data_IF_147640535647
#
_entry.id   IF_147640535647
#
_cell.length_a   1.000
_cell.length_b   1.000
_cell.length_c   1.000
_cell.angle_alpha   90.00
_cell.angle_beta   90.00
_cell.angle_gamma   90.00
#
_symmetry.space_group_name_H-M   'P 1'
#
loop_
_entity.id
_entity.type
_entity.pdbx_description
1 polymer ?
#
# COMPACT_ATOMS: atom_id res chain seq x y z
N UNK A 1 -8.26 7.37 -1.50
CA UNK A 1 -7.33 5.78 -1.35
C UNK A 1 -6.28 5.65 -1.15
N UNK A 2 -5.48 6.36 -0.25
CA UNK A 2 -4.25 6.25 0.02
C UNK A 2 -4.07 6.25 1.88
N UNK A 3 -3.38 5.93 2.23
CA UNK A 3 -2.99 5.40 4.00
C UNK A 3 -1.94 5.19 4.16
N UNK A 4 -1.63 5.55 5.68
CA UNK A 4 -0.45 5.01 6.47
C UNK A 4 -0.88 4.83 7.93
N UNK A 5 0.35 3.45 8.28
CA UNK A 5 -0.08 3.02 9.53
C UNK A 5 1.28 2.72 10.27
N UNK A 6 1.53 3.15 11.43
CA UNK A 6 2.67 2.40 12.37
C UNK A 6 2.25 2.34 13.81
N UNK A 7 3.35 1.10 13.79
CA UNK A 7 2.52 0.47 15.15
C UNK A 7 3.69 -0.31 14.92
N UNK A 8 3.15 -1.61 15.83
CA UNK A 8 3.94 -3.12 16.08
C UNK A 8 3.33 -3.97 16.10
N UNK A 9 3.61 -4.98 15.54
CA UNK A 9 3.02 -6.80 16.13
C UNK A 9 4.31 -7.55 16.95
N UNK A 10 3.12 -8.32 17.91
CA UNK A 10 4.29 -9.59 18.28
C UNK A 10 2.88 -10.61 18.08
N UNK A 11 3.54 -11.79 18.92
CA UNK A 11 3.12 -12.94 18.90
C UNK A 11 1.40 -12.65 19.73
N UNK A 12 1.69 -11.85 20.06
CA UNK A 12 -0.33 -11.72 21.05
C UNK A 12 -1.12 -10.24 20.22
N UNK A 13 -0.26 -9.45 19.05
CA UNK A 13 -1.06 -8.39 18.62
C UNK A 13 -1.91 -8.28 17.98
N UNK A 14 -2.31 -9.61 17.40
CA UNK A 14 -3.95 -10.41 16.81
C UNK A 14 -4.04 -11.96 16.89
N UNK A 15 -4.72 -12.40 15.70
CA UNK A 15 -5.42 -13.65 15.80
C UNK A 15 -3.93 -14.92 16.04
N UNK A 16 -2.72 -14.35 16.12
CA UNK A 16 -1.67 -15.76 15.70
C UNK A 16 -0.86 -15.11 16.89
N UNK A 17 -0.49 -16.59 16.66
CA UNK A 17 1.23 -16.54 17.91
C UNK A 17 2.21 -16.08 17.46
N UNK A 18 2.73 -15.96 16.23
CA UNK A 18 3.55 -15.59 15.73
C UNK A 18 3.56 -13.89 14.94
N UNK A 19 4.47 -13.34 15.25
CA UNK A 19 4.91 -11.85 14.99
C UNK A 19 4.44 -11.61 13.65
N UNK A 20 5.51 -12.15 12.39
CA UNK A 20 5.00 -12.41 11.18
C UNK A 20 3.89 -12.69 10.45
N UNK A 21 3.20 -13.81 10.92
CA UNK A 21 1.61 -14.14 11.15
C UNK A 21 0.97 -13.30 11.23
N UNK A 22 0.79 -12.53 12.33
CA UNK A 22 0.33 -11.00 12.56
C UNK A 22 0.85 -9.80 11.80
N UNK A 23 1.67 -10.16 11.14
CA UNK A 23 2.16 -8.72 10.31
C UNK A 23 1.52 -8.89 9.22
N UNK A 24 1.49 -10.19 8.11
CA UNK A 24 0.81 -10.56 7.03
C UNK A 24 -1.01 -9.79 7.23
N UNK A 25 -1.45 -10.83 8.40
CA UNK A 25 -2.73 -9.82 8.93
C UNK A 25 -3.29 -8.33 9.27
N UNK A 26 -1.83 -7.71 9.80
CA UNK A 26 -2.22 -6.26 9.99
C UNK A 26 -2.34 -5.58 8.38
N UNK A 27 -1.26 -6.26 7.91
CA UNK A 27 -1.51 -5.72 6.51
C UNK A 27 -2.55 -5.70 5.78
N UNK A 28 -3.39 -7.03 5.48
CA UNK A 28 -4.57 -7.22 5.31
C UNK A 28 -5.65 -6.48 5.43
N UNK A 29 -5.55 -6.20 6.90
CA UNK A 29 -6.74 -5.20 8.00
C UNK A 29 -6.50 -3.99 7.21
N UNK A 30 -5.42 -3.35 7.33
CA UNK A 30 -4.76 -2.00 7.20
C UNK A 30 -5.30 -1.53 5.17
N UNK A 31 -5.14 -2.91 4.23
CA UNK A 31 -5.01 -2.53 2.69
C UNK A 31 -6.88 -2.66 2.70
N UNK A 32 -7.27 -3.35 3.33
CA UNK A 32 -8.74 -3.63 3.42
C UNK A 32 -9.75 -3.10 3.76
N UNK A 33 -9.73 -2.52 4.39
CA UNK A 33 -10.20 -1.28 5.75
C UNK A 33 -11.15 -0.80 4.68
N UNK A 34 -12.46 -0.29 4.93
CA UNK A 34 -13.44 0.69 4.30
C UNK A 34 -14.55 1.11 5.46
N UNK A 35 -14.83 2.17 5.65
CA UNK A 35 -15.41 3.00 6.23
C UNK A 35 -17.09 3.65 5.57
N UNK A 36 -17.59 3.54 6.37
CA UNK A 36 -18.92 4.15 6.13
C UNK A 36 -19.21 5.30 7.10
N UNK A 37 -19.55 6.69 6.72
CA UNK A 37 -19.84 7.72 7.35
C UNK A 37 -21.31 7.70 8.03
N UNK A 38 -21.87 8.58 9.14
CA UNK A 38 -23.15 8.51 9.17
C UNK A 38 -23.77 9.51 8.50
N UNK A 39 -25.07 9.66 7.86
CA UNK A 39 -26.07 10.48 6.96
C UNK A 39 -26.24 12.14 7.70
N UNK A 40 -25.52 12.46 7.00
CA UNK A 40 -25.25 14.25 6.92
C UNK A 40 -26.77 14.75 6.29
N UNK A 41 -27.55 15.26 7.24
CA UNK A 41 -28.65 15.88 6.34
C UNK A 41 -28.49 17.64 5.86
N UNK A 42 -28.72 18.06 4.78
CA UNK A 42 -29.40 19.12 4.60
C UNK A 42 -30.24 19.46 3.86
N UNK A 43 -31.16 20.73 4.85
CA UNK A 43 -32.40 20.89 4.45
C UNK A 43 -33.26 21.32 5.68
N UNK A 44 -34.97 21.53 5.45
CA UNK A 44 -35.51 22.60 7.00
C UNK A 44 -36.60 21.21 7.08
N UNK A 45 -36.65 20.45 6.22
CA UNK A 45 -38.20 18.99 6.34
C UNK A 45 -37.85 18.47 7.85
N UNK A 46 -38.21 17.21 7.91
CA UNK A 46 -37.79 16.22 8.70
C UNK A 46 -36.57 15.74 8.23
N UNK A 47 -35.56 15.20 9.51
CA UNK A 47 -34.26 14.57 9.42
C UNK A 47 -34.35 13.60 10.34
N UNK A 48 -34.62 12.27 9.76
CA UNK A 48 -34.57 11.41 9.93
C UNK A 48 -34.28 10.04 9.41
N UNK A 49 -34.04 10.00 8.58
CA UNK A 49 -32.90 9.13 7.23
C UNK A 49 -31.47 8.37 7.86
N UNK A 50 -31.09 7.66 8.38
CA UNK A 50 -30.21 6.79 8.92
C UNK A 50 -29.44 6.03 7.63
N UNK A 51 -28.11 6.10 7.98
CA UNK A 51 -27.60 5.32 6.97
C UNK A 51 -26.76 3.86 7.78
N UNK A 52 -27.32 2.75 7.10
CA UNK A 52 -26.69 1.56 7.43
C UNK A 52 -26.02 0.41 6.52
N UNK A 53 -25.86 -0.52 7.01
CA UNK A 53 -24.99 -1.65 6.25
C UNK A 53 -23.42 -2.04 6.40
N UNK A 54 -22.80 -2.37 5.41
CA UNK A 54 -21.38 -2.19 5.32
C UNK A 54 -21.03 -1.76 4.07
N UNK A 55 -19.79 -0.71 3.98
CA UNK A 55 -19.41 -0.35 2.85
C UNK A 55 -18.75 -1.38 1.97
N UNK A 56 -18.61 -1.86 0.69
CA UNK A 56 -17.70 -2.86 0.21
C UNK A 56 -16.84 -2.79 -0.94
N UNK A 57 -17.54 -1.36 -1.55
CA UNK A 57 -17.14 -0.94 -2.53
C UNK A 57 -15.51 -0.83 -2.50
N UNK A 58 -14.85 -0.51 -3.23
CA UNK A 58 -13.51 -0.24 -3.78
C UNK A 58 -12.93 1.61 -4.15
N UNK A 59 -13.68 2.09 -4.04
CA UNK A 59 -13.69 3.30 -4.37
C UNK A 59 -13.82 4.53 -3.48
N UNK A 60 -13.62 5.77 -3.15
CA UNK A 60 -14.01 6.43 -2.18
C UNK A 60 -15.61 7.16 -2.75
N UNK A 61 -16.37 7.17 -2.26
CA UNK A 61 -18.00 7.55 -3.09
C UNK A 61 -18.71 8.23 -1.97
N UNK A 62 -19.65 9.28 -2.05
CA UNK A 62 -20.99 9.65 -1.69
C UNK A 62 -21.96 9.76 -2.17
N UNK A 63 -22.75 8.91 -1.38
CA UNK A 63 -23.91 8.45 -1.69
C UNK A 63 -24.25 9.89 -1.22
N UNK A 64 -25.82 10.05 -1.92
CA UNK A 64 -26.72 11.25 -1.82
C UNK A 64 -28.27 10.46 -2.29
N UNK A 65 -29.17 10.72 -0.50
CA UNK A 65 -30.58 10.43 -1.19
C UNK A 65 -30.95 11.97 -0.67
N UNK A 66 -31.98 11.91 -2.07
CA UNK A 66 -32.71 13.45 -1.91
C UNK A 66 -34.23 13.33 -2.14
N UNK A 67 -34.93 13.91 -1.61
CA UNK A 67 -36.75 13.91 -1.43
C UNK A 67 -36.53 14.09 -2.81
N UNK A 68 -37.59 13.33 -3.63
CA UNK A 68 -37.84 13.33 -5.20
C UNK A 68 -39.21 14.13 -5.10
N UNK A 69 -40.08 13.43 -4.26
CA UNK A 69 -41.24 13.51 -4.33
C UNK A 69 -41.86 14.06 -2.58
N UNK A 70 -42.77 15.03 -2.34
CA UNK A 70 -43.65 14.96 -0.84
C UNK A 70 -44.81 14.48 -1.26
N UNK A 71 -45.68 13.55 -0.97
CA UNK A 71 -46.98 13.40 -1.04
C UNK A 71 -47.40 12.06 0.49
N UNK A 72 -48.52 11.30 0.08
CA UNK A 72 -48.94 10.41 1.04
C UNK A 72 -47.77 9.40 1.32
N UNK A 73 -46.81 9.07 0.56
CA UNK A 73 -45.72 7.92 0.72
C UNK A 73 -44.62 9.84 0.03
N UNK A 74 -43.71 9.65 0.63
CA UNK A 74 -42.57 10.30 0.42
C UNK A 74 -41.96 9.28 -0.66
N UNK A 75 -40.94 9.93 -1.71
CA UNK A 75 -40.40 9.02 -2.51
C UNK A 75 -39.39 10.08 -2.57
N UNK A 76 -37.79 9.49 -2.71
CA UNK A 76 -36.17 9.99 -2.96
C UNK A 76 -35.78 9.21 -3.81
N UNK A 77 -34.78 10.30 -4.38
CA UNK A 77 -33.82 9.85 -5.37
C UNK A 77 -32.28 9.25 -5.20
N UNK A 78 -31.52 8.85 -5.35
CA UNK A 78 -29.96 8.28 -4.78
C UNK A 78 -29.01 8.21 -5.78
N UNK A 79 -28.23 9.09 -5.46
CA UNK A 79 -26.82 9.17 -6.04
C UNK A 79 -25.79 8.44 -5.43
N UNK A 80 -24.55 8.33 -6.04
CA UNK A 80 -23.21 7.69 -5.91
C UNK A 80 -22.01 8.67 -5.75
N UNK A 81 -22.49 9.62 -6.60
CA UNK A 81 -21.33 10.33 -6.94
C UNK A 81 -21.64 12.51 -6.39
N UNK A 82 -22.77 11.99 -4.92
CA UNK A 82 -23.50 13.53 -4.37
C UNK A 82 -23.72 14.39 -5.33
N UNK A 83 -24.83 14.21 -6.20
CA UNK A 83 -25.89 13.97 -6.87
C UNK A 83 -25.41 14.72 -8.41
N UNK A 84 -24.34 14.12 -8.95
CA UNK A 84 -23.96 14.29 -10.02
C UNK A 84 -24.55 13.81 -10.95
N UNK A 85 -25.03 12.25 -10.72
CA UNK A 85 -25.79 11.91 -11.96
C UNK A 85 -26.56 10.96 -10.67
N UNK A 86 -27.61 10.51 -11.17
CA UNK A 86 -29.01 9.33 -10.66
C UNK A 86 -28.91 8.36 -10.75
N UNK A 87 -28.67 6.82 -9.92
CA UNK A 87 -28.84 6.12 -10.06
C UNK A 87 -29.88 5.30 -10.17
N UNK A 88 -31.11 5.96 -8.74
CA UNK A 88 -32.36 5.17 -9.42
C UNK A 88 -33.16 6.94 -8.66
N UNK A 89 -34.61 7.00 -9.23
CA UNK A 89 -35.38 8.30 -9.15
C UNK A 89 -37.05 7.38 -8.62
N UNK A 90 -37.62 8.19 -7.99
CA UNK A 90 -39.29 7.54 -7.30
C UNK A 90 -38.96 6.43 -6.55
N UNK A 91 -37.84 6.25 -5.63
CA UNK A 91 -38.00 5.23 -4.88
C UNK A 91 -38.76 5.71 -3.37
N UNK A 92 -40.08 4.97 -3.28
CA UNK A 92 -40.76 4.54 -2.14
C UNK A 92 -40.30 4.83 -0.88
N UNK A 93 -40.39 5.57 0.00
CA UNK A 93 -39.75 5.08 1.13
C UNK A 93 -40.92 4.40 2.39
N UNK A 94 -40.27 2.98 2.55
CA UNK A 94 -41.08 2.25 3.15
C UNK A 94 -40.56 1.67 4.89
N UNK A 95 -40.08 2.67 5.09
CA UNK A 95 -39.84 2.64 6.97
C UNK A 95 -38.77 1.51 6.82
N UNK A 96 -38.39 0.60 6.31
CA UNK A 96 -37.64 -0.52 6.67
C UNK A 96 -36.29 0.17 5.93
N UNK A 97 -35.05 -0.43 6.13
CA UNK A 97 -33.66 -0.59 5.62
C UNK A 97 -33.49 -0.92 3.70
N UNK A 98 -33.54 0.35 3.13
CA UNK A 98 -33.44 0.28 1.63
C UNK A 98 -32.01 0.23 1.13
N UNK A 99 -31.66 -0.76 0.79
CA UNK A 99 -30.42 -0.99 -0.06
C UNK A 99 -30.24 0.18 -1.60
N UNK A 100 -28.74 0.95 -1.37
CA UNK A 100 -28.49 2.05 -2.24
C UNK A 100 -27.66 0.43 -3.40
N UNK A 101 -26.08 1.00 -3.24
CA UNK A 101 -25.76 -0.70 -3.34
C UNK A 101 -24.42 -0.38 -2.39
N UNK A 102 -23.34 -1.14 -2.85
CA UNK A 102 -22.03 -1.65 -1.86
C UNK A 102 -22.44 -2.23 -0.84
N UNK A 103 -23.79 -3.14 -0.32
CA UNK A 103 -24.11 -3.40 1.10
C UNK A 103 -24.37 -1.73 1.70
N UNK A 104 -24.30 -0.68 1.16
CA UNK A 104 -24.69 0.76 1.91
C UNK A 104 -26.54 0.44 2.01
N UNK A 105 -26.86 1.09 3.10
CA UNK A 105 -28.39 1.03 3.16
C UNK A 105 -29.07 2.51 3.98
N UNK A 106 -30.02 2.71 3.32
CA UNK A 106 -30.84 4.45 4.36
C UNK A 106 -32.02 3.52 4.88
N UNK A 107 -32.43 4.40 5.96
CA UNK A 107 -33.79 3.88 6.53
C UNK A 107 -34.12 5.07 7.31
N UNK A 108 -35.27 5.28 6.79
CA UNK A 108 -36.31 6.50 7.48
C UNK A 108 -37.42 6.29 7.99
N UNK A 109 -37.69 6.85 8.98
CA UNK A 109 -38.36 6.25 10.88
C UNK A 109 -39.89 6.92 10.40
N UNK A 110 -40.16 7.73 9.28
CA UNK A 110 -41.30 8.19 9.14
C UNK A 110 -41.46 8.28 7.41
N UNK A 111 -42.86 7.61 6.72
CA UNK A 111 -42.87 7.55 5.37
C UNK A 111 -43.19 8.71 4.97
N UNK A 112 -43.71 9.86 5.26
CA UNK A 112 -44.15 11.21 4.83
C UNK A 112 -43.66 11.92 6.30
N UNK A 113 -43.98 13.52 5.37
CA UNK A 113 -43.34 14.54 5.75
C UNK A 113 -42.09 15.49 5.66
N UNK A 114 -41.75 14.88 5.10
CA UNK A 114 -40.02 15.54 3.88
C UNK A 114 -40.38 16.87 3.45
N UNK A 115 -39.35 17.24 3.46
CA UNK A 115 -39.42 18.56 1.80
C UNK A 115 -38.96 18.10 0.68
N UNK A 116 -39.69 18.44 -0.37
CA UNK A 116 -38.68 18.01 -1.87
C UNK A 116 -37.16 18.66 -1.51
N UNK A 117 -36.44 18.10 -2.07
CA UNK A 117 -34.68 18.39 -2.41
C UNK A 117 -34.41 18.68 -1.09
N UNK A 118 -34.55 18.37 0.28
CA UNK A 118 -33.93 17.97 1.15
C UNK A 118 -33.21 16.63 1.01
N UNK A 119 -31.98 16.44 1.53
CA UNK A 119 -30.93 15.82 0.96
C UNK A 119 -30.24 14.82 2.46
N UNK A 120 -29.67 13.54 2.60
CA UNK A 120 -28.80 13.51 3.36
C UNK A 120 -27.32 12.64 2.09
N UNK A 121 -26.22 12.70 2.88
CA UNK A 121 -25.09 12.60 2.29
C UNK A 121 -24.45 11.52 3.72
N UNK A 122 -23.64 10.36 2.77
CA UNK A 122 -23.15 9.34 3.72
C UNK A 122 -21.73 9.61 2.81
N UNK A 123 -20.53 9.75 3.40
CA UNK A 123 -18.82 9.51 2.79
C UNK A 123 -18.66 8.01 3.25
N UNK A 124 -18.57 7.27 2.36
CA UNK A 124 -18.03 6.45 2.10
C UNK A 124 -16.34 6.03 1.76
N UNK A 125 -15.48 5.68 2.37
CA UNK A 125 -13.97 5.79 2.12
C UNK A 125 -13.44 4.35 1.84
N UNK A 126 -12.38 3.58 0.82
CA UNK A 126 -12.03 2.48 0.68
C UNK A 126 -10.41 2.72 0.34
N UNK A 127 -9.48 1.76 1.02
CA UNK A 127 -8.74 1.67 0.48
C UNK A 127 -7.89 0.67 -0.75
N UNK A 128 -9.10 0.04 -1.87
CA UNK A 128 -9.04 0.20 -2.94
C UNK A 128 -7.88 -1.46 -3.14
N UNK A 129 -8.21 -2.11 -2.29
CA UNK A 129 -7.61 -3.62 -2.18
C UNK A 129 -8.89 -4.70 -1.49
N UNK A 130 -8.68 -5.65 -2.21
CA UNK A 130 -9.37 -6.83 -2.19
C UNK A 130 -8.94 -8.42 -1.82
N UNK A 131 -9.66 -8.89 -0.85
CA UNK A 131 -8.51 -10.56 -0.79
C UNK A 131 -9.10 -11.23 -2.01
N UNK A 132 -7.84 -11.96 -2.49
CA UNK A 132 -8.54 -12.97 -3.46
C UNK A 132 -8.18 -14.18 -2.54
N UNK A 133 -6.89 -14.57 -1.90
CA UNK A 133 -6.90 -15.23 -0.52
C UNK A 133 -6.22 -14.80 0.54
N UNK A 134 -6.81 -15.82 1.31
CA UNK A 134 -6.02 -15.33 3.08
C UNK A 134 -6.42 -16.83 3.19
N UNK A 135 -5.15 -17.53 3.42
CA UNK A 135 -4.97 -18.85 4.06
C UNK A 135 -4.46 -18.95 4.85
N UNK A 136 -4.50 -19.53 6.34
CA UNK A 136 -3.67 -19.38 7.71
C UNK A 136 -2.89 -20.65 7.95
N UNK A 137 -1.68 -21.20 7.62
CA UNK A 137 -1.11 -22.11 7.04
C UNK A 137 -1.30 -23.55 7.94
N UNK A 138 -2.63 -23.80 7.36
CA UNK A 138 -3.54 -25.36 7.94
C UNK A 138 -2.66 -26.71 7.37
N UNK A 139 -1.61 -26.18 6.63
CA UNK A 139 -0.54 -27.20 6.18
C UNK A 139 0.53 -27.51 6.46
N UNK A 140 1.63 -26.74 6.12
CA UNK A 140 3.18 -25.97 6.07
C UNK A 140 2.82 -24.86 7.04
N UNK A 141 2.28 -24.15 8.11
CA UNK A 141 2.00 -22.94 8.82
C UNK A 141 2.87 -22.09 7.97
N UNK A 142 2.30 -21.73 6.89
CA UNK A 142 2.73 -20.44 6.17
C UNK A 142 1.42 -19.76 5.75
N UNK A 143 1.45 -18.40 6.47
CA UNK A 143 0.00 -17.96 6.23
C UNK A 143 0.27 -17.18 4.78
N UNK A 144 -0.52 -16.88 3.56
CA UNK A 144 -0.44 -16.86 2.61
C UNK A 144 -1.88 -15.84 2.17
N UNK A 145 -1.66 -14.37 1.92
CA UNK A 145 -2.28 -13.33 1.19
C UNK A 145 -2.00 -13.00 -0.23
N UNK A 146 -3.38 -13.34 -0.88
CA UNK A 146 -3.22 -12.43 -2.37
C UNK A 146 -4.03 -11.40 -2.23
N UNK A 147 -3.83 -10.10 -2.68
CA UNK A 147 -4.48 -8.55 -2.96
C UNK A 147 -4.56 -9.02 -4.09
N UNK A 148 -6.02 -7.89 -4.56
CA UNK A 148 -6.30 -7.26 -5.97
C UNK A 148 -6.58 -5.30 -5.33
N UNK A 149 -5.78 -5.16 -5.97
CA UNK A 149 -5.81 -3.55 -6.02
C UNK A 149 -6.49 -3.36 -7.11
N UNK A 150 -7.08 -1.57 -6.72
CA UNK A 150 -8.31 -1.61 -7.88
C UNK A 150 -7.35 -0.29 -8.95
N UNK A 151 -6.63 -0.13 -8.41
CA UNK A 151 -5.50 1.10 -8.67
C UNK A 151 -6.44 2.69 -8.66
N UNK A 152 -5.36 3.91 -8.70
CA UNK A 152 -6.37 5.15 -8.35
C UNK A 152 -7.22 5.20 -9.13
N UNK A 153 -7.91 4.39 -10.72
CA UNK A 153 -9.16 5.21 -10.98
C UNK A 153 -10.01 4.20 -11.10
N UNK A 154 -9.80 3.30 -9.86
CA UNK A 154 -11.19 1.82 -9.75
C UNK A 154 -10.88 0.92 -10.71
N UNK A 155 -10.53 1.22 -12.00
CA UNK A 155 -10.40 0.54 -13.14
C UNK A 155 -9.34 -0.52 -13.27
N UNK A 156 -8.53 -0.94 -12.57
CA UNK A 156 -7.19 -1.43 -12.28
C UNK A 156 -7.12 -2.84 -11.64
N UNK A 157 -6.65 -3.99 -12.26
CA UNK A 157 -6.57 -4.91 -11.63
C UNK A 157 -5.18 -5.46 -11.31
N UNK A 158 -4.35 -5.14 -10.36
CA UNK A 158 -3.39 -5.31 -9.47
C UNK A 158 -3.15 -6.18 -8.51
N UNK A 159 -2.12 -7.29 -8.69
CA UNK A 159 -2.44 -8.18 -8.45
C UNK A 159 -0.97 -8.57 -7.61
N UNK A 160 -0.89 -8.21 -6.14
CA UNK A 160 0.15 -8.32 -5.08
C UNK A 160 -0.02 -9.62 -3.98
N UNK A 161 1.22 -10.29 -3.02
CA UNK A 161 1.02 -10.78 -2.64
C UNK A 161 1.85 -10.94 -1.29
N UNK A 162 1.48 -11.83 -0.13
CA UNK A 162 2.10 -11.70 1.26
C UNK A 162 2.38 -13.22 1.69
N UNK A 163 3.53 -13.22 1.78
CA UNK A 163 3.86 -14.66 2.86
C UNK A 163 4.36 -14.73 4.25
N UNK A 164 3.23 -15.47 5.12
CA UNK A 164 4.27 -15.71 6.36
C UNK A 164 5.21 -17.00 6.30
N UNK A 165 6.45 -16.72 5.94
CA UNK A 165 7.83 -18.29 6.22
C UNK A 165 8.24 -18.23 7.32
N UNK A 166 8.65 -19.53 7.64
CA UNK A 166 9.30 -19.95 8.82
C UNK A 166 10.02 -20.77 9.31
N UNK A 167 10.85 -21.48 10.25
CA UNK A 167 11.41 -22.32 10.86
C UNK A 167 11.89 -22.43 11.89
N UNK A 168 11.36 -23.02 12.67
CA UNK A 168 11.76 -22.50 14.80
C UNK A 168 12.85 -23.07 15.18
N UNK A 169 13.11 -24.23 14.56
CA UNK A 169 14.71 -25.28 13.99
C UNK A 169 15.53 -24.30 13.84
N UNK A 170 15.39 -23.85 12.61
CA UNK A 170 16.45 -22.64 11.92
C UNK A 170 16.58 -21.19 12.34
N UNK A 171 15.43 -20.62 13.77
CA UNK A 171 15.67 -19.33 13.89
C UNK A 171 15.15 -18.44 12.78
N UNK A 172 14.42 -18.56 11.74
CA UNK A 172 13.60 -18.08 11.12
C UNK A 172 12.11 -17.82 10.90
N UNK A 173 11.54 -15.97 10.75
CA UNK A 173 10.26 -15.76 11.30
C UNK A 173 10.09 -14.85 9.57
N UNK A 174 10.17 -15.10 8.49
CA UNK A 174 10.27 -13.99 7.66
C UNK A 174 9.12 -13.77 7.08
N UNK A 175 8.88 -12.69 6.56
CA UNK A 175 7.83 -12.33 5.40
C UNK A 175 7.65 -12.66 3.75
N UNK A 176 7.17 -13.21 3.29
CA UNK A 176 7.48 -13.00 1.55
C UNK A 176 6.57 -11.88 0.87
N UNK A 177 6.99 -11.28 -0.20
CA UNK A 177 6.31 -10.16 -0.73
C UNK A 177 6.21 -11.01 -2.78
N UNK A 178 5.32 -10.80 -3.08
CA UNK A 178 5.08 -11.13 -4.67
C UNK A 178 4.90 -10.45 -5.17
N UNK A 179 4.83 -9.85 -6.20
CA UNK A 179 3.72 -9.42 -7.79
C UNK A 179 3.78 -10.47 -8.81
N UNK A 180 2.52 -10.50 -9.42
CA UNK A 180 2.02 -11.20 -10.40
C UNK A 180 1.14 -10.56 -11.40
N UNK A 181 1.14 -11.32 -12.45
CA UNK A 181 -0.09 -10.69 -13.57
C UNK A 181 -1.26 -11.02 -13.37
N UNK A 182 -1.80 -11.69 -12.45
CA UNK A 182 -3.26 -12.48 -12.75
C UNK A 182 -3.24 -13.48 -10.87
N UNK A 183 -4.42 -13.93 -11.08
CA UNK A 183 -4.73 -14.90 -10.25
C UNK A 183 -5.86 -16.11 -10.63
N UNK A 184 -4.79 -17.45 -10.34
CA UNK A 184 -5.78 -18.51 -10.34
C UNK A 184 -5.62 -19.73 -9.11
N UNK A 185 -7.14 -19.05 -8.75
CA UNK A 185 -7.34 -20.49 -7.42
C UNK A 185 -6.44 -21.73 -7.10
N UNK A 186 -6.37 -22.21 -8.50
CA UNK A 186 -5.66 -23.58 -7.91
C UNK A 186 -4.21 -23.52 -8.15
N UNK A 187 -4.02 -22.52 -8.41
CA UNK A 187 -2.21 -22.09 -8.68
C UNK A 187 -1.98 -22.02 -6.75
N UNK A 188 -0.74 -22.34 -6.64
CA UNK A 188 0.22 -21.75 -5.30
C UNK A 188 0.34 -20.59 -5.84
N UNK A 189 0.69 -20.08 -4.40
CA UNK A 189 1.30 -18.58 -4.23
C UNK A 189 2.49 -18.64 -4.96
N UNK A 190 3.47 -19.60 -5.06
CA UNK A 190 4.48 -19.23 -5.96
C UNK A 190 4.46 -19.10 -7.49
N UNK A 191 3.18 -20.06 -7.99
CA UNK A 191 2.91 -20.61 -9.17
C UNK A 191 1.98 -19.72 -10.00
N UNK A 192 1.60 -17.97 -9.56
CA UNK A 192 0.65 -17.10 -9.55
C UNK A 192 1.17 -17.18 -11.52
N UNK A 193 0.32 -16.93 -12.26
CA UNK A 193 0.91 -16.15 -13.57
C UNK A 193 1.30 -15.08 -13.34
N UNK A 194 2.98 -15.16 -14.12
CA UNK A 194 4.24 -14.57 -13.92
C UNK A 194 4.72 -13.71 -12.51
N UNK A 195 4.18 -15.15 -11.80
CA UNK A 195 4.70 -14.45 -10.40
C UNK A 195 6.29 -14.18 -9.95
N UNK A 196 6.81 -13.19 -9.40
CA UNK A 196 8.12 -12.63 -8.97
C UNK A 196 8.13 -12.66 -7.30
N UNK A 197 8.86 -13.37 -6.63
CA UNK A 197 8.82 -13.48 -5.47
C UNK A 197 9.90 -12.83 -4.45
N UNK A 198 9.89 -12.11 -3.43
CA UNK A 198 11.33 -11.94 -2.72
C UNK A 198 10.94 -11.86 -1.29
N UNK A 199 12.02 -11.96 -0.15
CA UNK A 199 11.41 -12.27 1.11
C UNK A 199 12.00 -10.59 1.88
N UNK A 200 11.85 -10.76 2.86
CA UNK A 200 11.89 -9.80 4.46
C UNK A 200 12.49 -10.32 5.15
N UNK A 201 13.36 -10.17 5.94
CA UNK A 201 13.94 -10.93 6.99
C UNK A 201 12.67 -10.22 8.32
N UNK A 202 12.48 -11.14 9.35
CA UNK A 202 12.19 -10.97 10.20
C UNK A 202 12.26 -12.21 11.44
N UNK A 203 11.53 -11.85 12.62
CA UNK A 203 11.83 -12.59 13.32
C UNK A 203 10.58 -12.64 14.24
N UNK A 204 10.43 -13.82 15.60
CA UNK A 204 9.69 -14.49 16.65
C UNK A 204 9.03 -13.15 17.61
N UNK A 205 10.00 -11.67 17.46
CA UNK A 205 9.93 -10.94 18.95
C UNK A 205 9.12 -9.46 18.21
N UNK A 206 8.99 -8.81 19.41
CA UNK A 206 8.03 -7.45 18.63
C UNK A 206 8.95 -6.89 17.16
N UNK A 207 8.49 -6.67 15.98
CA UNK A 207 8.35 -6.28 15.33
C UNK A 207 7.70 -4.54 15.02
N UNK A 208 8.43 -3.29 14.87
CA UNK A 208 7.89 -2.31 15.22
C UNK A 208 7.97 -2.14 13.61
N UNK A 209 6.57 -0.93 13.10
CA UNK A 209 6.64 -1.26 11.35
C UNK A 209 6.46 0.18 11.39
N UNK A 210 6.38 0.33 9.52
CA UNK A 210 5.77 1.68 8.80
C UNK A 210 5.39 0.91 7.69
N UNK A 211 3.87 0.75 7.79
CA UNK A 211 3.38 0.86 6.41
C UNK A 211 2.22 1.90 5.90
N UNK A 212 2.68 1.87 4.07
CA UNK A 212 2.26 2.98 3.74
C UNK A 212 1.87 2.19 1.91
N UNK A 213 0.28 2.73 1.65
CA UNK A 213 -0.05 2.35 0.57
C UNK A 213 -1.31 3.09 -0.22
N UNK A 214 -1.72 2.69 -1.54
CA UNK A 214 -2.88 3.33 -1.86
C UNK A 214 -3.26 2.61 -2.45
N UNK A 215 -4.05 2.30 -3.60
CA UNK A 215 -4.66 1.40 -4.47
C UNK A 215 -3.38 1.10 -5.51
N UNK A 216 -2.37 1.01 -5.52
CA UNK A 216 -1.79 0.68 -6.65
C UNK A 216 -0.59 -0.09 -5.82
N UNK A 217 0.21 0.12 -4.95
CA UNK A 217 1.27 -0.20 -4.30
C UNK A 217 1.09 -0.13 -2.75
N UNK A 218 1.89 -1.19 -2.02
CA UNK A 218 2.22 -1.05 -0.73
C UNK A 218 3.45 -1.20 -0.51
N UNK A 219 4.20 -0.86 0.37
CA UNK A 219 5.43 -0.37 0.61
C UNK A 219 5.58 -0.27 2.23
N UNK A 220 6.85 -1.41 2.79
CA UNK A 220 6.53 -2.07 4.15
C UNK A 220 8.21 -1.35 4.57
N UNK A 221 8.08 -0.62 5.81
CA UNK A 221 9.74 -0.51 6.50
C UNK A 221 9.23 -1.35 7.63
N UNK A 222 10.43 -2.39 8.60
CA UNK A 222 10.07 -3.17 9.66
C UNK A 222 11.30 -3.08 10.59
N UNK A 223 11.08 -2.50 12.04
CA UNK A 223 12.63 -2.82 12.99
C UNK A 223 12.26 -4.27 13.47
N UNK A 224 13.04 -5.28 13.14
CA UNK A 224 13.11 -6.28 13.38
C UNK A 224 14.16 -6.33 14.38
N UNK A 225 15.74 -5.84 15.12
CA UNK A 225 16.43 -5.80 16.19
C UNK A 225 17.00 -4.28 16.26
N UNK A 226 17.61 -4.37 17.54
CA UNK A 226 18.78 -3.41 17.60
C UNK A 226 19.95 -3.37 17.16
N UNK A 227 20.20 -1.82 16.03
CA UNK A 227 19.33 -1.79 14.70
C UNK A 227 19.16 -2.80 13.98
N UNK A 228 18.22 -3.32 13.48
CA UNK A 228 17.92 -4.19 12.14
C UNK A 228 16.46 -3.69 11.20
N UNK A 229 16.81 -2.92 10.43
CA UNK A 229 15.85 -2.23 9.47
C UNK A 229 15.45 -3.29 8.37
N UNK A 230 14.14 -3.44 8.20
CA UNK A 230 14.19 -4.55 7.16
C UNK A 230 12.78 -3.75 5.79
N UNK A 231 12.94 -3.99 4.78
CA UNK A 231 12.09 -3.38 3.95
C UNK A 231 11.40 -3.77 2.66
N UNK A 232 10.13 -3.58 2.05
CA UNK A 232 9.84 -4.61 1.18
C UNK A 232 9.00 -3.28 0.32
N UNK A 233 8.79 -3.43 -1.05
CA UNK A 233 8.04 -2.66 -1.86
C UNK A 233 6.92 -3.69 -2.74
N UNK A 234 6.00 -3.54 -3.06
CA UNK A 234 5.17 -4.63 -3.69
C UNK A 234 4.09 -3.36 -4.45
N UNK A 235 3.47 -3.66 -5.78
CA UNK A 235 2.96 -3.10 -6.62
C UNK A 235 3.27 -1.78 -8.08
N UNK A 236 2.41 -1.02 -8.05
CA UNK A 236 2.92 0.13 -9.19
C UNK A 236 3.95 0.91 -9.23
N UNK A 237 4.82 0.93 -10.02
CA UNK A 237 6.16 2.41 -9.91
C UNK A 237 5.22 3.21 -10.32
N UNK A 238 5.99 4.43 -10.63
CA UNK A 238 5.14 5.60 -11.42
C UNK A 238 6.13 5.79 -13.38
N UNK A 239 5.47 5.17 -14.02
CA UNK A 239 6.13 5.20 -15.30
C UNK A 239 6.50 6.47 -15.63
N UNK A 240 7.38 6.47 -17.00
CA UNK A 240 7.67 7.22 -17.63
C UNK A 240 6.73 7.36 -19.05
N UNK A 241 5.80 6.74 -19.07
CA UNK A 241 4.97 6.23 -20.25
C UNK A 241 3.66 6.60 -20.04
N UNK A 242 2.91 6.68 -20.84
CA UNK A 242 1.25 6.75 -20.73
C UNK A 242 0.49 5.65 -20.23
N UNK A 243 -0.49 5.38 -19.68
CA UNK A 243 -1.03 4.18 -19.59
C UNK A 243 -0.91 3.14 -20.48
N UNK A 244 -1.29 3.80 -21.99
CA UNK A 244 -1.49 2.68 -23.05
C UNK A 244 -0.22 2.42 -23.17
N UNK A 245 0.95 3.04 -23.04
CA UNK A 245 2.49 2.57 -23.69
C UNK A 245 2.96 1.72 -22.71
N UNK A 246 2.45 1.57 -21.42
CA UNK A 246 3.10 0.99 -20.40
C UNK A 246 1.95 0.23 -19.14
N UNK A 247 1.13 -0.66 -19.89
CA UNK A 247 0.25 -0.99 -18.96
C UNK A 247 0.04 -1.49 -17.98
N UNK A 248 1.19 -2.21 -17.56
CA UNK A 248 1.27 -2.54 -16.14
C UNK A 248 2.77 -2.54 -15.68
N UNK A 249 3.18 -1.32 -15.13
CA UNK A 249 4.52 -1.02 -14.19
C UNK A 249 4.58 -1.47 -12.98
N UNK A 250 4.32 -2.56 -12.78
CA UNK A 250 4.40 -3.40 -11.56
C UNK A 250 6.01 -3.30 -10.98
N UNK A 251 6.28 -3.73 -9.80
CA UNK A 251 7.58 -3.60 -9.97
C UNK A 251 7.24 -4.96 -7.99
N UNK A 252 8.49 -5.66 -7.25
CA UNK A 252 8.34 -6.61 -6.39
C UNK A 252 10.02 -6.38 -5.92
N UNK A 253 10.16 -6.08 -4.61
CA UNK A 253 11.10 -6.78 -3.49
C UNK A 253 10.89 -6.31 -2.32
N UNK A 254 11.81 -7.19 -1.47
CA UNK A 254 12.37 -7.09 -0.56
C UNK A 254 13.90 -7.31 -0.10
N UNK A 255 14.33 -7.87 1.07
CA UNK A 255 15.70 -7.79 0.83
C UNK A 255 16.41 -9.07 0.81
N UNK A 256 15.74 -10.48 0.23
CA UNK A 256 15.63 -11.83 0.44
C UNK A 256 15.40 -12.16 -0.85
N UNK A 257 16.54 -12.87 -1.82
CA UNK A 257 16.40 -13.12 -3.38
C UNK A 257 15.56 -14.56 -3.09
N UNK A 258 13.70 -14.46 -3.45
CA UNK A 258 12.86 -15.14 -3.00
C UNK A 258 12.60 -15.70 -1.71
N UNK A 259 12.19 -16.71 -1.53
CA UNK A 259 11.93 -16.77 0.47
C UNK A 259 12.90 -17.51 0.74
N UNK A 260 14.14 -17.12 0.60
CA UNK A 260 15.51 -17.62 1.57
C UNK A 260 14.88 -17.80 3.15
N UNK A 261 15.81 -18.80 3.03
CA UNK A 261 16.05 -19.33 4.79
C UNK A 261 17.16 -18.62 5.65
N UNK A 262 16.22 -17.43 5.28
CA UNK A 262 17.84 -16.06 6.16
C UNK A 262 17.33 -15.85 7.52
N UNK A 263 18.54 -15.73 8.51
CA UNK A 263 17.98 -15.69 9.83
C UNK A 263 17.92 -13.89 9.34
N UNK A 264 17.08 -13.17 10.82
CA UNK A 264 17.24 -11.37 10.73
C UNK A 264 18.62 -11.01 11.63
N UNK A 265 19.80 -11.90 11.74
CA UNK A 265 20.69 -11.64 12.11
C UNK A 265 21.72 -11.38 10.87
N UNK A 266 21.88 -12.00 9.75
CA UNK A 266 22.21 -11.80 8.52
C UNK A 266 22.85 -10.52 8.48
N UNK A 267 23.85 -10.43 7.90
CA UNK A 267 24.54 -9.33 7.17
C UNK A 267 25.28 -9.43 5.89
N UNK A 268 24.69 -10.02 4.99
CA UNK A 268 24.50 -9.85 3.68
C UNK A 268 23.32 -8.85 2.75
N UNK A 269 22.06 -9.26 3.28
CA UNK A 269 21.29 -8.18 2.51
C UNK A 269 21.29 -6.46 2.89
N UNK A 270 20.47 -6.08 1.81
CA UNK A 270 20.11 -4.84 1.93
C UNK A 270 18.45 -4.23 1.11
N UNK A 271 18.34 -2.85 1.13
CA UNK A 271 17.40 -2.53 0.96
C UNK A 271 16.74 -2.69 -0.56
N UNK A 272 15.85 -3.25 -0.97
CA UNK A 272 15.87 -4.24 -2.60
C UNK A 272 16.41 -3.04 -3.34
N UNK A 273 15.76 -1.92 -3.41
CA UNK A 273 16.11 -0.55 -4.26
C UNK A 273 17.40 -0.16 -4.30
N UNK A 274 18.45 -0.55 -3.37
CA UNK A 274 19.34 -0.25 -4.02
C UNK A 274 20.50 -0.34 -4.44
N UNK A 275 20.51 0.75 -5.49
CA UNK A 275 21.40 -0.28 -6.64
C UNK A 275 20.77 -0.81 -7.71
N UNK A 276 21.68 -1.56 -8.13
CA UNK A 276 21.41 -3.46 -8.79
C UNK A 276 21.34 -4.71 -7.98
N UNK A 277 19.43 -5.12 -8.19
CA UNK A 277 19.89 -6.29 -6.97
C UNK A 277 18.75 -7.50 -7.47
N UNK A 278 19.19 -8.45 -7.54
CA UNK A 278 18.52 -10.00 -7.74
C UNK A 278 16.97 -9.80 -7.02
N UNK A 279 17.02 -9.36 -5.97
CA UNK A 279 15.94 -9.68 -5.07
C UNK A 279 14.83 -8.44 -5.52
N UNK A 280 14.60 -7.45 -6.62
CA UNK A 280 14.40 -6.60 -7.01
C UNK A 280 14.00 -6.00 -8.16
N UNK A 281 12.94 -7.09 -9.23
CA UNK A 281 12.59 -6.17 -10.45
C UNK A 281 11.26 -5.39 -10.77
N UNK A 282 11.55 -5.35 -12.08
CA UNK A 282 9.89 -4.91 -12.12
C UNK A 282 9.76 -5.54 -13.53
N UNK A 283 8.56 -5.19 -14.17
CA UNK A 283 7.42 -5.89 -15.40
C UNK A 283 8.14 -5.37 -16.28
N UNK A 284 8.99 -5.72 -17.36
CA UNK A 284 9.12 -4.37 -18.55
C UNK A 284 8.10 -4.73 -19.62
N UNK A 285 7.82 -3.33 -20.65
CA UNK A 285 6.63 -3.98 -21.79
C UNK A 285 6.82 -5.36 -22.63
N UNK A 286 8.56 -5.76 -22.86
CA UNK A 286 8.22 -7.16 -23.25
C UNK A 286 7.24 -8.22 -22.21
N UNK A 287 7.12 -7.69 -21.01
CA UNK A 287 6.23 -8.80 -20.04
C UNK A 287 7.23 -9.41 -19.45
N UNK A 288 8.79 -9.44 -19.24
CA UNK A 288 9.75 -10.19 -18.34
C UNK A 288 10.02 -9.30 -17.34
N UNK A 289 10.17 -9.98 -16.18
CA UNK A 289 10.94 -9.50 -15.25
C UNK A 289 11.94 -8.95 -15.11
N UNK A 290 12.95 -7.61 -15.33
CA UNK A 290 13.94 -7.41 -15.19
C UNK A 290 14.35 -6.63 -13.52
N UNK A 291 15.96 -7.06 -13.65
CA UNK A 291 16.83 -6.55 -12.58
C UNK A 291 16.96 -4.92 -12.54
N UNK A 292 16.10 -4.43 -12.28
CA UNK A 292 16.21 -2.87 -12.69
C UNK A 292 17.42 -2.13 -11.99
N UNK A 293 18.35 -1.26 -12.21
CA UNK A 293 19.04 -0.43 -11.92
C UNK A 293 18.21 0.58 -11.18
N UNK A 294 18.56 1.43 -10.12
CA UNK A 294 18.04 2.20 -9.11
C UNK A 294 19.04 3.65 -9.13
N UNK A 295 18.30 4.91 -9.53
CA UNK A 295 19.28 5.89 -9.08
C UNK A 295 18.58 6.14 -7.56
N UNK A 296 19.50 7.39 -6.63
CA UNK A 296 21.07 7.64 -7.12
C UNK A 296 21.86 6.25 -7.20
N UNK A 297 21.69 5.11 -6.38
CA UNK A 297 23.10 4.58 -5.88
C UNK A 297 23.47 3.92 -7.37
N UNK A 298 22.97 3.57 -8.37
CA UNK A 298 23.52 3.61 -9.60
C UNK A 298 24.74 4.26 -10.76
N UNK A 299 24.73 5.70 -9.67
CA UNK A 299 25.28 7.08 -10.17
C UNK A 299 26.45 7.59 -8.70
N UNK A 300 27.67 7.25 -9.44
CA UNK A 300 29.01 7.30 -8.42
C UNK A 300 29.44 9.13 -8.19
N UNK A 301 28.51 9.81 -8.80
CA UNK A 301 28.62 11.00 -8.74
C UNK A 301 27.99 11.76 -7.95
N UNK A 302 26.79 11.44 -7.93
CA UNK A 302 25.48 11.39 -7.53
C UNK A 302 25.41 11.05 -5.68
N UNK A 303 25.61 10.04 -5.24
CA UNK A 303 25.80 9.15 -4.38
C UNK A 303 27.15 8.86 -3.74
N UNK A 304 28.09 9.79 -4.21
CA UNK A 304 29.53 9.67 -3.52
C UNK A 304 30.23 8.37 -3.11
N UNK A 305 29.59 7.06 -4.07
CA UNK A 305 29.70 5.42 -3.88
C UNK A 305 31.26 5.14 -4.24
N UNK A 306 31.86 4.14 -3.72
CA UNK A 306 32.99 4.00 -3.84
C UNK A 306 33.26 3.45 -5.43
N UNK A 307 33.75 4.55 -6.07
CA UNK A 307 34.47 4.07 -7.50
C UNK A 307 36.17 3.18 -7.11
N UNK A 308 36.62 2.51 -7.48
CA UNK A 308 37.74 2.03 -7.96
C UNK A 308 38.88 2.82 -8.73
N UNK A 309 38.18 4.21 -9.17
CA UNK A 309 38.59 4.88 -10.34
C UNK A 309 38.56 6.60 -9.84
N UNK A 310 38.16 7.24 -8.75
CA UNK A 310 38.66 8.69 -8.06
C UNK A 310 38.42 8.51 -6.72
N UNK A 311 39.60 8.73 -6.03
CA UNK A 311 39.64 9.19 -4.32
C UNK A 311 38.15 9.39 -3.70
N UNK A 312 37.42 8.42 -3.32
CA UNK A 312 36.11 9.06 -2.53
C UNK A 312 36.38 10.34 -2.02
N UNK A 313 35.86 11.73 -2.64
CA UNK A 313 36.01 12.79 -2.04
C UNK A 313 34.68 12.39 -0.92
N UNK A 314 34.86 12.78 0.38
CA UNK A 314 33.44 13.14 1.76
C UNK A 314 32.67 14.66 1.21
N UNK A 315 33.70 14.84 0.19
CA UNK A 315 32.97 16.42 -0.23
C UNK A 315 31.66 16.33 -1.66
N UNK A 316 31.54 14.96 -2.15
CA UNK A 316 30.79 14.86 -3.22
C UNK A 316 29.44 14.02 -2.50
N UNK A 317 29.32 14.02 -1.24
CA UNK A 317 28.49 13.12 -0.61
C UNK A 317 27.06 14.06 -0.79
N UNK A 318 25.71 14.20 -1.19
CA UNK A 318 24.35 14.95 -1.17
C UNK A 318 24.29 14.86 0.33
N UNK A 319 23.79 16.71 0.90
CA UNK A 319 23.62 17.39 2.12
C UNK A 319 22.29 17.99 2.73
N UNK A 320 22.03 18.15 3.16
CA UNK A 320 21.26 19.51 3.63
C UNK A 320 21.67 20.46 2.97
N UNK A 321 20.78 20.91 2.71
CA UNK A 321 21.46 22.71 2.14
C UNK A 321 20.68 23.98 3.28
N UNK A 322 21.37 24.45 3.92
CA UNK A 322 20.32 25.35 5.11
C UNK A 322 19.18 24.61 5.92
N UNK A 323 19.77 23.17 6.13
CA UNK A 323 19.54 22.68 7.27
C UNK A 323 17.64 21.74 6.34
N UNK A 324 17.88 21.84 4.93
CA UNK A 324 17.07 21.22 4.60
C UNK A 324 17.12 20.08 3.53
N UNK A 325 16.58 18.41 3.95
CA UNK A 325 17.11 17.77 2.95
C UNK A 325 16.44 17.20 1.62
N UNK A 326 17.53 17.26 0.86
CA UNK A 326 16.64 16.85 -0.27
C UNK A 326 16.60 15.32 -0.93
N UNK A 327 15.02 15.28 -1.82
CA UNK A 327 15.04 13.74 -1.60
C UNK A 327 14.82 13.78 -3.11
N UNK A 328 15.87 12.73 -3.37
CA UNK A 328 16.15 12.29 -4.61
C UNK A 328 15.05 11.04 -5.20
N UNK A 329 14.01 11.22 -6.16
CA UNK A 329 13.38 9.74 -6.43
C UNK A 329 14.19 8.91 -6.83
N UNK A 330 13.53 7.31 -6.49
CA UNK A 330 14.37 5.96 -6.73
C UNK A 330 13.50 5.78 -8.34
N UNK A 331 14.55 5.94 -9.49
CA UNK A 331 13.98 6.08 -10.58
C UNK A 331 14.62 4.31 -11.27
N UNK A 332 14.08 3.89 -11.48
CA UNK A 332 14.26 2.65 -12.54
C UNK A 332 14.99 2.42 -13.76
N UNK A 333 15.62 1.92 -14.03
CA UNK A 333 15.97 2.29 -15.60
C UNK A 333 17.38 0.84 -15.52
N UNK A 334 17.59 1.18 -17.15
CA UNK A 334 18.56 0.03 -17.82
C UNK A 334 19.84 0.58 -17.80
N UNK A 335 21.14 0.02 -17.80
CA UNK A 335 22.37 1.14 -18.15
C UNK A 335 22.46 1.20 -19.58
N UNK A 336 22.18 2.14 -19.95
CA UNK A 336 22.93 2.79 -21.60
C UNK A 336 21.78 2.59 -22.59
N UNK A 337 20.47 2.81 -21.39
CA UNK A 337 19.24 2.89 -22.61
C UNK A 337 17.88 3.26 -21.91
N UNK A 338 17.21 2.98 -21.34
CA UNK A 338 16.17 3.16 -20.86
C UNK A 338 15.69 3.84 -19.55
N UNK A 339 14.90 4.84 -19.43
CA UNK A 339 14.46 5.49 -18.16
C UNK A 339 12.85 5.07 -17.99
N UNK A 340 12.40 4.23 -16.88
CA UNK A 340 11.37 3.61 -16.89
C UNK A 340 10.27 4.93 -16.06
N UNK A 341 10.60 5.00 -15.11
CA UNK A 341 9.87 5.68 -14.31
C UNK A 341 10.53 5.66 -12.39
N UNK A 342 10.00 6.22 -11.57
CA UNK A 342 10.32 6.36 -10.16
C UNK A 342 9.49 5.31 -9.30
N UNK A 343 9.95 5.00 -8.47
CA UNK A 343 9.15 4.15 -7.01
C UNK A 343 7.94 5.42 -6.66
N UNK A 344 7.11 5.01 -6.80
CA UNK A 344 6.04 5.72 -5.66
C UNK A 344 6.05 5.75 -4.36
N UNK A 345 6.31 6.89 -3.45
CA UNK A 345 5.99 6.95 -2.28
C UNK A 345 7.73 6.51 -1.34
N UNK A 346 8.56 6.13 -2.35
CA UNK A 346 9.88 6.30 -1.77
C UNK A 346 11.05 6.74 -2.65
N UNK A 347 11.98 7.47 -1.60
CA UNK A 347 13.05 8.53 -2.52
C UNK A 347 14.32 8.26 -1.42
N UNK A 348 15.68 8.31 -1.94
CA UNK A 348 17.04 8.59 -1.66
C UNK A 348 16.72 10.07 -0.73
N UNK A 349 17.28 9.31 0.21
CA UNK A 349 17.86 10.72 1.50
C UNK A 349 19.25 10.26 2.28
N UNK A 350 20.08 11.27 2.41
CA UNK A 350 21.36 11.60 2.57
C UNK A 350 21.10 11.09 4.18
N UNK A 351 21.97 10.58 4.65
CA UNK A 351 21.96 10.18 6.34
C UNK A 351 23.05 11.14 6.82
N UNK A 352 23.97 12.41 6.26
CA UNK A 352 24.48 13.23 6.57
C UNK A 352 23.54 14.08 7.83
N UNK A 353 23.84 13.97 8.98
CA UNK A 353 23.45 14.40 9.99
C UNK A 353 21.65 13.99 10.30
N UNK A 354 22.03 12.49 9.98
CA UNK A 354 20.03 11.89 10.10
C UNK A 354 20.05 11.14 10.88
N UNK A 355 18.89 10.38 11.55
CA UNK A 355 18.57 9.26 12.29
C UNK A 355 17.49 8.43 11.60
N UNK A 356 17.74 7.49 11.76
CA UNK A 356 16.21 6.19 11.55
C UNK A 356 15.25 6.59 11.99
N UNK A 357 14.29 6.77 11.83
CA UNK A 357 12.88 6.62 12.35
C UNK A 357 12.68 8.56 12.88
N UNK A 358 13.76 9.34 12.33
CA UNK A 358 13.09 10.54 12.41
C UNK A 358 12.42 11.08 10.80
N UNK A 359 11.33 12.19 11.32
CA UNK A 359 10.17 12.35 10.07
C UNK A 359 10.82 13.58 9.87
N UNK A 360 10.57 13.94 8.34
CA UNK A 360 11.01 15.51 7.68
C UNK A 360 9.72 15.37 6.92
N UNK A 361 9.34 16.73 6.83
CA UNK A 361 8.15 18.01 6.07
C UNK A 361 8.69 18.44 4.93
N UNK A 362 8.54 18.05 3.55
CA UNK A 362 8.93 18.13 2.46
C UNK A 362 7.99 18.30 0.98
N UNK A 363 7.27 19.57 0.90
CA UNK A 363 6.63 20.06 -0.21
C UNK A 363 5.22 19.29 0.15
N UNK A 364 4.85 19.92 1.71
CA UNK A 364 3.65 19.19 2.81
C UNK A 364 3.68 17.96 2.53
N UNK A 365 4.16 17.15 2.52
CA UNK A 365 3.91 15.60 2.67
C UNK A 365 4.76 15.41 3.88
N UNK A 366 4.86 14.02 4.79
CA UNK A 366 5.60 14.04 5.41
C UNK A 366 6.09 12.83 4.88
N UNK A 367 7.55 12.44 5.58
CA UNK A 367 8.15 11.11 5.56
C UNK A 367 9.15 10.84 6.40
N UNK A 368 8.89 9.51 6.78
CA UNK A 368 9.72 8.69 7.93
C UNK A 368 11.35 8.52 7.32
N UNK A 369 12.14 8.86 7.82
CA UNK A 369 13.55 8.17 7.28
C UNK A 369 13.84 6.41 7.60
N UNK A 370 14.13 5.73 7.00
CA UNK A 370 14.49 4.30 7.27
C UNK A 370 15.79 3.95 6.60
N UNK A 371 16.62 3.00 7.54
CA UNK A 371 18.15 2.82 7.07
C UNK A 371 18.18 1.20 6.67
N UNK A 372 19.41 1.15 5.92
CA UNK A 372 19.49 0.22 5.59
C UNK A 372 20.17 -1.05 6.23
N UNK A 373 19.87 -1.86 6.78
CA UNK A 373 19.77 -2.87 8.14
C UNK A 373 19.89 -2.15 9.26
N UNK A 374 21.44 -2.47 9.56
CA UNK A 374 22.47 -1.80 10.66
C UNK A 374 23.28 -0.31 9.79
N UNK A 375 23.15 -0.33 8.83
CA UNK A 375 24.17 1.06 8.22
C UNK A 375 24.06 2.35 8.18
N UNK A 376 24.77 3.18 8.37
CA UNK A 376 24.69 4.61 8.98
C UNK A 376 25.43 5.76 7.99
N UNK A 377 25.71 5.09 6.94
CA UNK A 377 27.08 5.91 6.30
C UNK A 377 25.61 6.80 5.02
N UNK A 378 26.01 7.85 4.36
CA UNK A 378 25.40 8.89 3.45
C UNK A 378 24.59 7.77 2.87
N UNK A 379 24.75 6.87 2.08
CA UNK A 379 23.59 6.20 1.21
C UNK A 379 22.92 5.50 2.02
N UNK A 380 22.75 5.14 3.30
CA UNK A 380 22.36 3.60 3.97
C UNK A 380 20.96 4.16 4.53
N UNK A 381 20.13 5.23 4.00
CA UNK A 381 19.17 6.05 4.22
C UNK A 381 18.13 5.96 2.83
N UNK A 382 17.08 5.82 2.97
CA UNK A 382 15.73 6.37 1.83
C UNK A 382 14.29 6.90 3.39
N UNK A 383 13.84 7.76 2.29
CA UNK A 383 12.71 8.39 2.78
C UNK A 383 11.18 7.92 2.02
N UNK A 384 10.25 7.05 3.35
CA UNK A 384 9.27 6.29 2.83
C UNK A 384 8.56 8.06 3.23
N UNK A 385 7.12 8.11 1.88
CA UNK A 385 6.35 9.15 2.63
C UNK A 385 5.29 8.51 2.85
N UNK A 386 4.30 9.04 4.25
CA UNK A 386 3.37 8.87 4.96
C UNK A 386 1.63 9.12 4.57
N UNK A 387 1.54 8.11 3.23
CA UNK A 387 0.78 9.17 2.67
C UNK A 387 -0.54 7.58 2.09
#
# INVERSE_FOLDING_TARGET
MSGHDIGYVTGASGSFSLANQNMVEKIRDLVTATTRGTASFTGSGLNDCAAGGTYTGLVDRTYRVQIDLADTVDTFKWSKDGGVTWTAEDVAITGAAQELENGVTVTFTATTGHTLNDYWEVACTSQGWTVLRYEQGEVDGNHRLILKGCGLTGAEEIFVGFIAYHNADADYYNIGVMACTGYVAENSYNTQPNAFTSGIPANNNRIDYWVTWNSQRIAIAMKVDTPVYESGYVGKFLPYARPSQFPYPICCGGMLSGHAATRSSDTSHSIPFKGNRANFKMRTLAGTWYQAYTMPWGDVWITCGASTQITPSPSAAMRDTGGEYHLTPVELYEPSANLFGALDGIYHITGFNSAVENTVTIGGKTYVIIQDVWRTGFLDYYAMRLD
#
